data_IF_638925984369
#
_entry.id   IF_638925984369
#
_cell.length_a   1.000
_cell.length_b   1.000
_cell.length_c   1.000
_cell.angle_alpha   90.00
_cell.angle_beta   90.00
_cell.angle_gamma   90.00
#
_symmetry.space_group_name_H-M   'P 1'
#
loop_
_entity.id
_entity.type
_entity.pdbx_description
1 polymer ?
#
# COMPACT_ATOMS: atom_id res chain seq x y z
N UNK A 1 -6.90 9.31 -0.50
CA UNK A 1 -7.88 8.65 -0.43
C UNK A 1 -8.76 9.39 0.60
N UNK A 2 -8.74 10.14 2.07
CA UNK A 2 -9.43 10.65 2.38
C UNK A 2 -9.89 11.56 2.05
N UNK A 3 -9.38 12.70 1.12
CA UNK A 3 -10.18 13.52 0.53
C UNK A 3 -11.31 12.87 -0.62
N UNK A 4 -11.14 11.60 -1.11
CA UNK A 4 -12.14 11.49 -1.86
C UNK A 4 -13.22 10.58 -0.94
N UNK A 5 -13.67 10.43 0.23
CA UNK A 5 -14.33 9.93 0.97
C UNK A 5 -14.68 10.64 1.45
N UNK A 6 -14.72 12.46 2.16
CA UNK A 6 -14.87 13.34 2.73
C UNK A 6 -16.00 14.03 1.40
N UNK A 7 -15.26 14.23 0.14
CA UNK A 7 -16.04 14.78 -0.85
C UNK A 7 -17.14 13.62 -1.19
N UNK A 8 -17.45 12.73 -1.17
CA UNK A 8 -18.46 11.83 -1.12
C UNK A 8 -19.57 12.13 0.29
N UNK A 9 -19.19 12.02 1.70
CA UNK A 9 -19.89 11.77 3.16
C UNK A 9 -20.44 13.28 2.81
N UNK A 10 -20.06 14.31 2.83
CA UNK A 10 -19.89 15.51 2.71
C UNK A 10 -21.51 16.54 1.45
N UNK A 11 -21.09 15.61 0.49
CA UNK A 11 -22.04 15.83 -0.45
C UNK A 11 -23.62 15.55 -0.28
N UNK A 12 -23.80 14.15 0.56
CA UNK A 12 -24.95 13.48 1.14
C UNK A 12 -25.14 13.70 2.21
N UNK A 13 -24.22 14.74 3.27
CA UNK A 13 -24.85 14.94 4.64
C UNK A 13 -24.58 14.26 5.63
N UNK A 14 -23.44 13.74 5.23
CA UNK A 14 -22.75 12.01 6.21
C UNK A 14 -21.37 13.01 6.84
N UNK A 15 -21.43 12.49 7.86
CA UNK A 15 -19.79 13.17 8.78
C UNK A 15 -19.31 12.02 9.10
N UNK A 16 -17.82 12.49 8.42
CA UNK A 16 -16.40 11.05 8.48
C UNK A 16 -15.80 11.35 9.76
N UNK A 17 -15.65 10.25 10.64
CA UNK A 17 -14.91 10.29 11.64
C UNK A 17 -13.90 9.20 11.52
N UNK A 18 -12.20 9.88 12.02
CA UNK A 18 -10.76 9.69 11.51
C UNK A 18 -10.13 8.40 12.77
N UNK A 19 -10.08 7.60 13.05
CA UNK A 19 -9.34 6.85 13.96
C UNK A 19 -8.42 6.32 13.14
N UNK A 20 -7.28 6.38 14.15
CA UNK A 20 -5.80 6.20 13.69
C UNK A 20 -5.85 4.64 14.60
N UNK A 21 -5.14 3.98 14.05
CA UNK A 21 -4.65 2.69 15.33
C UNK A 21 -3.01 2.18 14.99
N UNK A 22 -2.45 2.43 14.28
CA UNK A 22 -0.89 2.25 13.80
C UNK A 22 -0.79 1.14 13.46
N UNK A 23 -1.15 0.57 12.43
CA UNK A 23 -1.72 -0.56 11.69
C UNK A 23 -1.59 -1.95 12.94
N UNK A 24 -1.96 -1.99 14.55
CA UNK A 24 -1.96 -2.77 15.41
C UNK A 24 -3.31 -3.53 15.67
N UNK A 25 -3.70 -4.45 15.37
CA UNK A 25 -5.66 -5.06 15.73
C UNK A 25 -5.76 -4.85 16.66
N UNK A 26 -5.08 -4.76 18.15
CA UNK A 26 -5.93 -4.77 19.00
C UNK A 26 -5.65 -3.00 19.36
N UNK A 27 -5.05 -2.15 18.51
CA UNK A 27 -5.46 -0.56 18.46
C UNK A 27 -7.19 -0.42 17.91
N UNK A 28 -7.05 -1.25 16.72
CA UNK A 28 -7.93 -1.06 15.57
C UNK A 28 -9.28 -1.39 16.57
N UNK A 29 -9.44 -2.55 17.56
CA UNK A 29 -10.40 -3.36 18.06
C UNK A 29 -10.79 -1.98 19.09
N UNK A 30 -10.25 -1.45 19.69
CA UNK A 30 -10.45 -0.57 21.35
C UNK A 30 -11.13 1.06 20.25
N UNK A 31 -9.87 1.60 18.93
CA UNK A 31 -11.14 2.43 18.36
C UNK A 31 -12.33 1.88 17.84
N UNK A 32 -12.55 0.84 16.83
CA UNK A 32 -13.85 0.66 16.69
C UNK A 32 -14.70 0.26 18.19
N UNK A 33 -14.45 0.16 19.09
CA UNK A 33 -15.18 -0.01 20.29
C UNK A 33 -15.78 1.23 20.50
N UNK A 34 -14.85 2.21 20.74
CA UNK A 34 -15.19 3.73 20.70
C UNK A 34 -16.26 4.44 19.52
N UNK A 35 -15.86 3.74 18.16
CA UNK A 35 -16.60 4.79 17.25
C UNK A 35 -17.84 4.00 17.22
N UNK A 36 -18.18 2.90 17.66
CA UNK A 36 -19.47 2.10 17.37
C UNK A 36 -20.45 2.74 18.86
N UNK A 37 -19.94 2.99 20.12
CA UNK A 37 -20.70 3.78 20.77
C UNK A 37 -21.03 5.43 20.57
N UNK A 38 -20.76 5.76 19.46
CA UNK A 38 -21.14 6.97 18.88
C UNK A 38 -22.89 6.55 17.39
N UNK A 39 -22.53 5.11 17.31
CA UNK A 39 -24.12 5.14 16.80
C UNK A 39 -23.57 5.37 15.42
N UNK A 40 -22.22 4.69 14.54
CA UNK A 40 -21.95 5.47 13.33
C UNK A 40 -22.99 4.39 12.64
N UNK A 41 -23.15 4.94 11.45
CA UNK A 41 -24.27 4.35 9.98
C UNK A 41 -22.96 3.14 9.25
N UNK A 42 -22.28 3.25 9.44
CA UNK A 42 -21.37 2.55 8.30
C UNK A 42 -19.64 2.63 8.79
N UNK A 43 -19.10 1.72 7.68
CA UNK A 43 -17.42 1.55 8.53
C UNK A 43 -16.42 1.04 7.44
N UNK A 44 -15.43 2.13 6.99
CA UNK A 44 -14.58 2.11 6.03
C UNK A 44 -13.39 1.79 6.74
N UNK A 45 -12.84 0.12 6.64
CA UNK A 45 -11.45 0.00 6.67
C UNK A 45 -10.48 0.10 5.50
N UNK A 46 -9.19 0.10 6.27
CA UNK A 46 -7.97 -0.18 5.08
C UNK A 46 -7.20 -1.60 5.59
N UNK A 47 -7.33 -2.06 6.42
CA UNK A 47 -6.61 -3.68 6.54
C UNK A 47 -7.75 -4.65 6.56
N UNK A 48 -7.53 -6.01 6.26
CA UNK A 48 -8.37 -7.54 6.05
C UNK A 48 -8.04 -8.15 7.26
N UNK A 49 -6.99 -8.02 7.78
CA UNK A 49 -7.01 -8.48 9.06
C UNK A 49 -7.40 -8.40 10.54
N UNK A 50 -8.36 -8.92 11.12
CA UNK A 50 -8.73 -8.08 12.50
C UNK A 50 -8.90 -9.02 13.46
N UNK A 51 -8.63 -8.78 14.62
CA UNK A 51 -8.93 -9.58 15.48
C UNK A 51 -10.27 -10.19 15.60
N UNK A 52 -10.40 -11.44 15.93
CA UNK A 52 -11.85 -12.00 16.82
C UNK A 52 -12.95 -11.40 17.02
N UNK A 53 -12.97 -10.33 17.91
CA UNK A 53 -13.35 -9.42 18.54
C UNK A 53 -13.93 -8.31 18.02
N UNK A 54 -12.99 -7.69 17.00
CA UNK A 54 -13.39 -6.76 16.05
C UNK A 54 -14.38 -7.35 14.84
N UNK A 55 -14.21 -8.53 14.42
CA UNK A 55 -14.84 -9.41 13.52
C UNK A 55 -16.41 -9.19 14.44
N UNK A 56 -16.70 -9.86 15.23
CA UNK A 56 -17.62 -10.20 16.60
C UNK A 56 -18.42 -8.72 16.60
N UNK A 57 -17.87 -7.51 17.12
CA UNK A 57 -18.40 -6.23 17.38
C UNK A 57 -19.29 -5.69 15.73
N UNK A 58 -18.20 -5.64 14.49
CA UNK A 58 -18.79 -5.83 13.32
C UNK A 58 -20.10 -6.61 13.21
N UNK A 59 -20.01 -7.63 13.54
CA UNK A 59 -21.44 -8.54 12.75
C UNK A 59 -22.39 -8.26 13.95
N UNK A 60 -22.43 -7.82 15.31
CA UNK A 60 -23.44 -7.00 16.32
C UNK A 60 -24.13 -6.40 15.80
N UNK A 61 -23.02 -5.28 15.46
CA UNK A 61 -23.57 -4.01 15.34
C UNK A 61 -24.22 -3.86 13.90
N UNK A 62 -24.05 -5.12 12.52
CA UNK A 62 -25.02 -5.26 11.86
C UNK A 62 -25.06 -3.72 10.89
N UNK A 63 -24.17 -2.62 11.00
CA UNK A 63 -23.71 -1.94 9.95
C UNK A 63 -22.78 -2.46 8.66
N UNK A 64 -22.91 -1.58 6.94
CA UNK A 64 -22.13 -1.97 6.22
C UNK A 64 -21.02 -1.82 6.38
N UNK A 65 -19.55 -2.84 5.79
CA UNK A 65 -18.86 -1.90 5.61
C UNK A 65 -17.38 -2.18 4.31
N UNK A 66 -17.24 -1.12 4.06
CA UNK A 66 -16.06 -1.37 3.06
C UNK A 66 -14.90 -1.28 3.45
N UNK A 67 -14.20 -2.15 2.90
CA UNK A 67 -12.55 -2.34 2.92
C UNK A 67 -12.28 -1.73 1.27
N UNK A 68 -11.02 -1.25 1.98
CA UNK A 68 -10.46 -0.65 0.91
C UNK A 68 -8.81 -0.92 0.51
N UNK A 69 -8.40 -0.88 -0.77
CA UNK A 69 -6.35 -0.87 -0.68
C UNK A 69 -6.15 -2.81 -1.28
N UNK A 70 -7.67 -3.39 -1.07
CA UNK A 70 -7.17 -5.01 -1.79
C UNK A 70 -8.20 -5.48 -2.22
N UNK A 71 -8.35 -5.93 -3.63
CA UNK A 71 -9.56 -6.52 -4.33
C UNK A 71 -9.48 -7.87 -4.51
N UNK A 72 -8.34 -8.53 -4.12
CA UNK A 72 -8.03 -10.24 -4.23
C UNK A 72 -8.15 -11.41 -3.42
N UNK A 73 -8.20 -10.18 -1.91
CA UNK A 73 -8.55 -11.17 -0.52
C UNK A 73 -10.38 -11.31 -0.40
N UNK A 74 -10.75 -12.36 0.56
CA UNK A 74 -12.21 -11.73 0.83
C UNK A 74 -12.86 -11.13 1.49
N UNK A 75 -13.57 -10.41 1.43
CA UNK A 75 -14.05 -9.21 1.81
C UNK A 75 -14.71 -9.28 2.95
N UNK A 76 -15.24 -8.22 4.25
CA UNK A 76 -16.40 -8.65 5.42
C UNK A 76 -18.11 -8.68 4.47
N UNK A 77 -18.10 -7.42 3.87
CA UNK A 77 -19.33 -6.52 3.11
C UNK A 77 -18.83 -6.54 1.73
N UNK A 78 -18.35 -5.52 1.23
CA UNK A 78 -17.59 -4.82 0.00
C UNK A 78 -16.34 -4.31 0.14
N UNK A 79 -15.55 -5.15 -1.19
CA UNK A 79 -14.32 -4.51 -0.93
C UNK A 79 -13.91 -3.37 -2.22
N UNK A 80 -12.94 -2.56 -2.03
CA UNK A 80 -12.85 -1.23 -3.55
C UNK A 80 -10.96 -1.52 -2.99
N UNK A 81 -10.46 -1.96 -4.07
CA UNK A 81 -9.05 -2.13 -4.08
C UNK A 81 -8.24 -2.13 -5.50
N UNK A 82 -7.05 -2.84 -5.51
CA UNK A 82 -6.33 -3.23 -6.48
C UNK A 82 -5.71 -4.28 -6.36
N UNK A 83 -4.97 -4.99 -7.24
CA UNK A 83 -4.25 -6.10 -6.64
C UNK A 83 -2.79 -5.81 -6.68
N UNK A 84 -2.49 -6.24 -5.16
CA UNK A 84 -0.97 -5.77 -4.92
C UNK A 84 -0.31 -6.58 -4.90
N UNK A 85 -0.50 -7.60 -5.42
CA UNK A 85 0.61 -8.54 -5.90
C UNK A 85 1.01 -8.48 -7.48
N UNK A 86 -0.05 -8.40 -8.30
CA UNK A 86 0.59 -7.99 -9.64
C UNK A 86 1.36 -7.06 -9.94
N UNK A 87 0.59 -5.51 -9.07
CA UNK A 87 1.24 -4.65 -9.00
C UNK A 87 2.77 -4.77 -8.87
N UNK A 88 3.13 -5.43 -8.05
CA UNK A 88 4.78 -5.10 -7.32
C UNK A 88 5.32 -6.52 -8.20
N UNK A 89 4.52 -7.74 -8.61
CA UNK A 89 4.85 -8.22 -9.94
C UNK A 89 5.69 -7.49 -11.18
N UNK A 90 4.73 -6.75 -11.99
CA UNK A 90 4.83 -6.12 -12.83
C UNK A 90 5.82 -5.18 -12.75
N UNK A 91 5.79 -4.40 -11.53
CA UNK A 91 7.21 -3.48 -10.99
C UNK A 91 8.49 -4.00 -11.52
N UNK A 92 8.50 -4.95 -10.45
CA UNK A 92 9.97 -5.56 -10.31
C UNK A 92 10.32 -6.59 -11.40
N UNK A 93 9.20 -6.74 -12.46
CA UNK A 93 9.77 -7.00 -14.12
C UNK A 93 10.44 -6.17 -14.58
N UNK A 94 9.78 -4.57 -14.48
CA UNK A 94 10.20 -3.34 -14.87
C UNK A 94 11.24 -3.19 -14.56
N UNK A 95 11.97 -3.21 -13.84
CA UNK A 95 13.20 -3.06 -13.25
C UNK A 95 14.16 -4.33 -14.10
N UNK A 96 13.54 -5.47 -13.83
CA UNK A 96 14.58 -6.72 -14.44
C UNK A 96 14.90 -6.06 -16.16
N UNK A 97 13.50 -5.49 -16.98
CA UNK A 97 13.45 -5.12 -17.94
C UNK A 97 14.38 -4.10 -18.16
N UNK A 98 15.21 -3.17 -17.15
CA UNK A 98 16.11 -2.07 -17.76
C UNK A 98 17.85 -2.55 -17.12
N UNK A 99 17.56 -4.13 -17.10
CA UNK A 99 19.01 -4.96 -17.44
C UNK A 99 19.47 -5.37 -15.53
N UNK A 100 18.83 -4.34 -14.69
CA UNK A 100 19.36 -4.72 -13.32
C UNK A 100 19.07 -6.09 -12.82
N UNK A 101 19.64 -6.77 -12.01
CA UNK A 101 19.60 -8.41 -11.58
C UNK A 101 19.83 -8.35 -10.65
N UNK A 102 20.57 -8.15 -9.70
CA UNK A 102 20.70 -7.73 -7.83
C UNK A 102 19.75 -7.10 -7.53
N UNK A 103 18.58 -7.21 -7.31
CA UNK A 103 17.09 -6.69 -6.61
C UNK A 103 17.17 -6.91 -5.68
N UNK A 104 16.84 -6.10 -4.80
CA UNK A 104 16.21 -6.08 -3.08
C UNK A 104 14.79 -5.53 -2.82
N UNK A 105 14.19 -6.65 -2.29
CA UNK A 105 12.99 -5.50 -1.72
C UNK A 105 13.11 -5.55 -0.06
N UNK A 106 12.42 -3.98 -0.18
CA UNK A 106 12.63 -2.97 1.09
C UNK A 106 11.01 -3.20 1.66
N UNK A 107 11.33 -3.96 2.88
CA UNK A 107 10.00 -3.52 3.50
C UNK A 107 9.59 -3.24 4.87
N UNK A 108 8.56 -2.42 5.37
CA UNK A 108 8.66 -2.26 6.84
C UNK A 108 6.94 -2.25 7.03
N UNK A 109 6.79 -2.10 8.70
CA UNK A 109 5.59 -2.56 8.95
C UNK A 109 5.15 -4.22 9.18
N UNK A 110 5.43 -4.68 7.92
CA UNK A 110 5.09 -5.93 8.08
C UNK A 110 3.99 -6.81 7.91
N UNK A 111 2.91 -5.28 7.19
CA UNK A 111 1.46 -5.82 7.46
C UNK A 111 1.30 -6.30 5.81
N UNK A 112 -0.14 -7.36 6.02
CA UNK A 112 -0.20 -8.10 5.09
C UNK A 112 -0.24 -7.72 3.57
N UNK A 113 -0.67 -6.36 3.13
CA UNK A 113 -0.19 -5.31 2.12
C UNK A 113 1.63 -5.73 1.26
N UNK A 114 2.07 -5.47 2.63
CA UNK A 114 4.15 -5.47 2.56
C UNK A 114 4.27 -7.00 2.12
N UNK A 115 3.75 -7.78 2.96
CA UNK A 115 4.00 -10.06 3.06
C UNK A 115 3.12 -9.61 1.04
N UNK A 116 2.18 -9.64 0.49
CA UNK A 116 1.42 -9.37 -0.34
C UNK A 116 2.56 -8.68 -1.58
N UNK A 117 3.16 -7.34 -1.45
CA UNK A 117 3.85 -7.35 -2.03
C UNK A 117 5.61 -7.91 -2.07
N UNK A 118 5.88 -8.04 -1.10
CA UNK A 118 7.06 -8.89 -1.68
C UNK A 118 6.82 -10.10 -2.35
N UNK A 119 5.78 -11.06 -1.91
CA UNK A 119 5.37 -12.36 -3.27
C UNK A 119 5.04 -12.09 -4.61
N UNK A 120 4.83 -11.06 -4.25
CA UNK A 120 4.81 -10.59 -6.02
C UNK A 120 6.48 -10.58 -6.67
N UNK A 121 6.76 -9.10 -5.77
CA UNK A 121 8.44 -9.71 -5.98
C UNK A 121 9.39 -10.51 -6.38
N UNK A 122 9.42 -11.40 -5.17
CA UNK A 122 9.81 -12.67 -5.38
C UNK A 122 9.34 -13.55 -6.66
N UNK A 123 8.12 -13.63 -6.66
CA UNK A 123 7.65 -14.51 -8.53
C UNK A 123 7.90 -13.98 -9.59
N UNK A 124 8.08 -12.36 -9.55
CA UNK A 124 9.15 -12.02 -10.94
C UNK A 124 10.45 -11.87 -10.67
N UNK A 125 11.04 -11.97 -10.05
CA UNK A 125 12.50 -12.48 -9.92
C UNK A 125 12.55 -13.87 -10.20
N UNK A 126 11.87 -15.10 -9.64
CA UNK A 126 11.75 -16.24 -9.70
C UNK A 126 11.38 -16.59 -11.63
N UNK A 127 10.19 -16.14 -11.61
CA UNK A 127 10.35 -15.91 -13.24
C UNK A 127 11.23 -15.60 -14.57
N UNK A 128 12.31 -14.58 -13.99
CA UNK A 128 13.15 -14.25 -14.57
C UNK A 128 14.86 -15.12 -14.07
N UNK A 129 14.63 -16.19 -13.44
CA UNK A 129 15.55 -16.94 -12.91
C UNK A 129 16.87 -16.38 -11.89
N UNK A 130 16.03 -15.38 -11.12
CA UNK A 130 17.53 -14.39 -10.59
C UNK A 130 16.64 -14.69 -8.79
N UNK A 131 17.81 -14.65 -8.34
CA UNK A 131 17.44 -14.92 -6.45
C UNK A 131 17.10 -13.57 -6.14
N UNK A 132 15.52 -13.40 -5.10
CA UNK A 132 15.24 -12.69 -4.25
C UNK A 132 15.83 -12.40 -3.28
N UNK A 133 16.60 -11.37 -2.34
CA UNK A 133 16.59 -10.81 -1.44
C UNK A 133 15.62 -9.50 -0.75
N UNK A 134 15.24 -9.80 0.73
CA UNK A 134 14.46 -9.11 1.01
C UNK A 134 15.02 -8.72 2.46
N UNK A 135 14.87 -7.08 2.46
CA UNK A 135 15.26 -6.89 4.05
C UNK A 135 13.83 -5.59 4.56
N UNK A 136 13.55 -6.10 5.84
CA UNK A 136 12.69 -6.40 6.56
C UNK A 136 12.58 -5.66 7.45
N UNK A 137 11.72 -4.97 8.15
CA UNK A 137 11.99 -4.42 9.26
C UNK A 137 10.28 -4.22 10.02
N UNK A 138 10.35 -3.98 11.23
CA UNK A 138 8.36 -4.07 11.84
C UNK A 138 8.77 -2.00 11.84
N UNK A 139 9.28 -1.76 12.19
CA UNK A 139 9.34 -0.25 12.10
C UNK A 139 8.35 0.40 11.29
N UNK A 140 7.62 1.61 11.63
CA UNK A 140 6.51 2.25 10.31
C UNK A 140 7.68 2.59 8.90
N UNK A 141 6.97 3.13 8.13
CA UNK A 141 7.72 3.39 6.87
C UNK A 141 7.40 5.10 7.23
N UNK A 142 9.02 5.39 6.85
CA UNK A 142 9.61 6.68 6.70
C UNK A 142 10.59 6.94 5.96
N UNK A 143 11.23 8.13 5.28
CA UNK A 143 12.23 8.27 5.06
C UNK A 143 13.95 7.97 5.66
N UNK A 144 13.73 7.66 7.30
CA UNK A 144 14.47 7.71 7.62
C UNK A 144 14.54 6.02 7.79
N UNK A 145 13.87 5.11 7.91
CA UNK A 145 13.56 4.01 7.38
C UNK A 145 14.21 3.48 5.99
N UNK A 146 14.08 4.31 5.10
CA UNK A 146 14.12 4.00 4.03
C UNK A 146 15.78 3.96 3.92
N UNK A 147 16.56 4.77 4.57
CA UNK A 147 18.06 5.44 4.70
C UNK A 147 18.40 4.15 5.34
N UNK A 148 17.91 3.41 6.63
CA UNK A 148 18.25 2.16 7.35
C UNK A 148 18.24 0.93 6.04
N UNK A 149 16.71 0.61 5.57
CA UNK A 149 16.97 -0.51 4.99
C UNK A 149 17.69 -0.32 3.64
N UNK A 150 18.28 0.66 2.88
CA UNK A 150 19.67 0.70 2.29
C UNK A 150 20.75 0.16 2.82
N UNK A 151 20.88 1.08 3.34
CA UNK A 151 22.16 1.38 4.42
C UNK A 151 22.27 -0.55 4.90
N UNK A 152 21.34 -1.80 5.47
CA UNK A 152 21.17 -2.59 5.25
C UNK A 152 21.65 -3.38 4.35
N UNK A 153 20.62 -3.30 3.42
CA UNK A 153 20.45 -3.97 2.02
C UNK A 153 21.92 -4.44 1.20
N UNK A 154 22.70 -3.20 1.32
CA UNK A 154 23.92 -3.02 0.20
C UNK A 154 24.85 -3.61 1.64
N UNK A 155 25.11 -3.90 3.01
CA UNK A 155 25.64 -4.61 2.99
C UNK A 155 25.90 -6.06 3.15
N UNK A 156 24.46 -6.51 3.20
CA UNK A 156 24.39 -8.12 3.36
C UNK A 156 24.35 -8.35 1.82
N UNK A 157 23.85 -7.52 0.45
CA UNK A 157 23.94 -8.41 -0.75
C UNK A 157 25.05 -6.85 -1.49
N UNK A 158 26.18 -6.95 -1.41
CA UNK A 158 27.18 -5.89 -1.77
C UNK A 158 27.17 -5.63 -3.31
N UNK A 159 26.46 -6.65 -4.55
CA UNK A 159 26.12 -6.85 -5.29
C UNK A 159 24.87 -5.92 -6.00
N UNK A 160 24.11 -5.82 -4.99
CA UNK A 160 22.84 -4.49 -5.02
C UNK A 160 23.05 -3.45 -6.43
N UNK A 161 22.26 -3.83 -7.51
CA UNK A 161 21.87 -2.90 -8.36
C UNK A 161 21.04 -2.37 -8.16
N UNK A 162 19.30 -2.76 -7.65
CA UNK A 162 18.57 -2.29 -8.11
C UNK A 162 17.61 -3.00 -6.48
N UNK A 163 16.57 -1.67 -6.35
CA UNK A 163 15.46 -1.99 -4.89
C UNK A 163 13.70 -1.77 -6.00
N UNK A 164 13.07 -2.24 -5.00
CA UNK A 164 11.96 -2.10 -4.91
C UNK A 164 11.32 -1.71 -3.55
N UNK A 165 10.62 -0.71 -3.30
CA UNK A 165 10.25 -0.33 -2.04
C UNK A 165 8.58 -0.64 -1.53
N UNK A 166 8.27 -1.27 -1.15
CA UNK A 166 6.78 -1.37 -0.49
C UNK A 166 6.46 -0.08 -0.66
N UNK A 167 6.75 0.97 -0.17
CA UNK A 167 6.20 2.78 -0.13
C UNK A 167 7.03 3.36 -1.19
N UNK A 168 6.70 4.58 -1.53
CA UNK A 168 7.63 6.01 -1.88
C UNK A 168 8.43 6.28 -0.79
N UNK A 169 8.00 6.20 -0.09
CA UNK A 169 8.78 7.13 1.43
C UNK A 169 10.11 6.41 1.85
N UNK A 170 9.83 4.89 2.15
CA UNK A 170 11.10 4.07 1.76
C UNK A 170 12.01 4.34 0.48
N UNK A 171 11.51 4.37 -0.99
CA UNK A 171 12.29 4.38 -1.92
C UNK A 171 13.17 5.82 -1.94
N UNK A 172 12.16 6.98 -1.24
CA UNK A 172 12.98 8.29 -1.05
C UNK A 172 13.92 8.39 -0.17
N UNK A 173 13.54 7.60 1.31
CA UNK A 173 14.80 7.83 1.81
C UNK A 173 15.86 6.42 1.19
N UNK A 174 15.54 5.87 0.57
CA UNK A 174 17.01 4.95 -0.30
C UNK A 174 17.33 5.99 -1.18
N UNK A 175 17.05 6.35 -2.02
CA UNK A 175 17.54 7.54 -2.89
C UNK A 175 18.42 8.69 -2.00
N UNK A 176 17.97 9.15 -1.11
CA UNK A 176 18.91 9.79 -0.44
C UNK A 176 20.23 9.48 0.57
N UNK A 177 20.49 8.13 0.36
CA UNK A 177 21.20 7.37 1.08
C UNK A 177 21.95 7.35 -0.13
N UNK A 178 21.62 6.61 -1.18
CA UNK A 178 22.40 6.84 -2.65
C UNK A 178 22.92 7.85 -2.99
N UNK A 179 22.21 9.33 -2.91
CA UNK A 179 23.01 10.36 -2.99
C UNK A 179 24.17 10.53 -1.97
N UNK A 180 24.36 10.37 -0.98
CA UNK A 180 25.11 10.33 0.27
C UNK A 180 26.44 9.73 -0.44
N UNK A 181 26.23 8.39 -0.65
CA UNK A 181 27.28 7.44 -1.37
C UNK A 181 28.15 8.09 -2.29
N UNK A 182 27.35 8.94 -3.68
CA UNK A 182 27.43 8.93 -4.80
C UNK A 182 27.51 8.46 -6.09
N UNK A 183 26.24 7.30 -5.84
CA UNK A 183 25.77 6.27 -6.50
C UNK A 183 24.64 7.27 -7.34
N UNK A 184 24.61 6.86 -9.25
CA UNK A 184 24.36 7.45 -9.78
C UNK A 184 22.74 6.49 -9.71
N UNK A 185 21.60 7.12 -9.64
CA UNK A 185 20.59 6.68 -10.23
C UNK A 185 19.88 7.01 -11.41
N UNK A 186 19.84 6.03 -12.54
CA UNK A 186 19.64 4.70 -11.77
C UNK A 186 20.73 3.86 -12.38
N UNK A 187 21.54 4.60 -12.72
CA UNK A 187 22.87 3.63 -13.66
C UNK A 187 23.58 3.07 -12.49
N UNK A 188 23.84 3.28 -11.37
CA UNK A 188 24.22 2.35 -10.35
C UNK A 188 23.64 1.75 -9.52
N UNK A 189 22.22 2.18 -9.18
CA UNK A 189 21.11 1.81 -8.30
C UNK A 189 19.76 1.93 -9.34
N UNK A 190 18.89 1.21 -9.76
CA UNK A 190 17.90 1.00 -9.47
C UNK A 190 16.67 1.60 -8.58
N UNK A 191 16.18 2.41 -8.35
CA UNK A 191 14.74 2.66 -7.68
C UNK A 191 13.63 2.48 -7.63
N UNK A 192 12.54 1.69 -6.83
CA UNK A 192 11.06 1.75 -7.52
C UNK A 192 10.60 1.85 -6.15
N UNK A 193 9.53 2.62 -6.51
CA UNK A 193 8.27 3.14 -4.88
C UNK A 193 6.58 1.98 -5.07
N UNK A 194 6.14 2.46 -4.21
CA UNK A 194 4.63 2.19 -4.33
C UNK A 194 3.91 3.48 -3.70
N UNK A 195 3.00 3.63 -4.65
CA UNK A 195 1.82 4.53 -4.34
C UNK A 195 1.49 6.12 -5.35
N UNK A 196 2.63 6.28 -5.74
CA UNK A 196 2.83 7.25 -6.86
C UNK A 196 3.13 8.98 -5.39
N UNK A 197 3.83 9.02 -4.10
CA UNK A 197 3.28 10.12 -3.70
C UNK A 197 4.27 11.23 -4.40
N UNK A 198 3.47 12.08 -3.98
CA UNK A 198 4.20 13.61 -4.49
C UNK A 198 5.64 13.88 -4.91
N UNK A 199 6.24 13.54 -3.14
CA UNK A 199 7.86 13.77 -3.56
C UNK A 199 8.53 12.88 -4.48
N UNK A 200 7.98 11.88 -4.49
CA UNK A 200 8.62 10.77 -5.46
C UNK A 200 8.42 11.60 -6.98
N UNK A 201 7.28 11.92 -7.16
CA UNK A 201 6.97 12.44 -8.63
C UNK A 201 7.86 14.04 -8.65
N UNK A 202 8.22 14.83 -8.29
CA UNK A 202 9.16 16.12 -8.41
C UNK A 202 10.73 15.89 -8.04
N UNK A 203 11.23 15.22 -7.35
CA UNK A 203 12.50 14.61 -6.96
C UNK A 203 13.35 14.40 -8.41
N UNK A 204 14.57 14.62 -8.90
CA UNK A 204 14.84 13.69 -9.69
C UNK A 204 16.58 13.04 -9.23
N UNK A 205 16.26 12.17 -10.18
CA UNK A 205 15.55 12.02 -11.44
C UNK A 205 14.05 11.23 -10.91
N UNK A 206 13.14 11.73 -11.63
CA UNK A 206 11.65 11.13 -10.88
C UNK A 206 11.57 9.91 -10.71
N UNK A 207 10.82 9.07 -9.56
CA UNK A 207 10.63 7.93 -8.72
C UNK A 207 9.95 6.92 -9.92
N UNK A 208 10.24 5.83 -9.77
CA UNK A 208 9.57 4.68 -10.19
C UNK A 208 8.43 4.03 -9.16
N UNK A 209 7.36 3.95 -9.97
CA UNK A 209 6.58 4.00 -9.00
C UNK A 209 4.96 3.65 -9.08
N UNK A 210 4.46 2.49 -8.67
CA UNK A 210 3.13 2.09 -8.52
C UNK A 210 2.30 3.35 -8.45
N UNK A 211 1.70 3.47 -9.63
CA UNK A 211 0.59 4.68 -8.94
C UNK A 211 -0.98 4.05 -9.01
N UNK A 212 -1.18 4.26 -7.38
CA UNK A 212 -2.68 3.65 -7.14
C UNK A 212 -3.67 4.73 -7.04
N UNK A 213 -4.87 4.55 -7.68
CA UNK A 213 -6.35 5.39 -7.74
C UNK A 213 -6.75 5.53 -6.76
N UNK A 214 -6.02 6.05 -5.19
CA UNK A 214 -6.27 6.14 -4.19
C UNK A 214 -7.46 6.92 -3.39
N UNK A 215 -7.39 8.11 -4.22
CA UNK A 215 -8.65 9.44 -4.20
C UNK A 215 -10.30 8.89 -5.08
N UNK A 216 -10.16 8.00 -5.92
CA UNK A 216 -11.28 7.24 -6.39
C UNK A 216 -11.58 6.30 -5.98
N UNK A 217 -10.53 5.56 -5.13
CA UNK A 217 -10.82 4.45 -4.22
C UNK A 217 -11.91 4.95 -3.24
N UNK A 218 -10.88 5.82 -2.47
CA UNK A 218 -12.03 6.62 -1.66
C UNK A 218 -13.16 7.33 -1.61
N UNK A 219 -13.73 7.75 -2.85
CA UNK A 219 -14.69 7.99 -3.34
C UNK A 219 -15.78 6.93 -3.55
N UNK A 220 -15.09 5.91 -4.79
CA UNK A 220 -16.08 4.87 -4.94
C UNK A 220 -16.27 4.15 -3.52
N UNK A 221 -15.63 3.67 -2.97
CA UNK A 221 -15.98 3.20 -1.20
C UNK A 221 -16.61 3.48 -0.50
N UNK A 222 -16.59 4.81 -0.02
CA UNK A 222 -18.02 5.71 -0.11
C UNK A 222 -18.86 5.90 -0.62
N UNK A 223 -19.56 5.85 -2.14
CA UNK A 223 -20.28 5.52 -2.38
C UNK A 223 -21.37 4.21 -2.31
N UNK A 224 -20.23 3.44 -2.44
CA UNK A 224 -20.89 2.00 -2.17
C UNK A 224 -21.36 1.88 -0.61
N UNK A 225 -20.62 2.39 0.42
CA UNK A 225 -21.08 2.70 1.95
C UNK A 225 -22.55 3.01 1.90
N UNK A 226 -22.65 4.79 1.35
CA UNK A 226 -23.72 4.92 1.50
C UNK A 226 -24.94 4.42 0.94
N UNK A 227 -24.72 3.83 -0.91
CA UNK A 227 -25.88 2.61 -0.68
C UNK A 227 -25.96 2.17 -0.10
N UNK A 228 -25.18 0.91 0.69
CA UNK A 228 -25.21 0.16 1.94
C UNK A 228 -26.17 0.62 2.40
N UNK A 229 -26.00 1.71 3.34
CA UNK A 229 -26.44 2.55 4.40
C UNK A 229 -27.77 2.74 4.22
N UNK A 230 -28.24 3.31 2.46
CA UNK A 230 -29.86 3.16 2.04
C UNK A 230 -30.44 1.69 1.86
N UNK A 231 -29.97 0.43 2.36
CA UNK A 231 -30.39 -0.39 1.93
C UNK A 231 -30.41 -1.01 0.59
N UNK A 232 -29.85 -0.49 -0.35
CA UNK A 232 -29.16 -0.78 -1.85
C UNK A 232 -28.74 -1.81 -2.15
N UNK A 233 -28.62 -2.79 -3.23
CA UNK A 233 -27.54 -3.63 -3.19
C UNK A 233 -26.77 -3.49 -4.16
N UNK A 234 -25.45 -3.50 -3.51
CA UNK A 234 -24.01 -3.52 -4.19
C UNK A 234 -23.15 -4.19 -4.83
N UNK A 235 -23.09 -4.24 -6.47
CA UNK A 235 -22.87 -5.48 -7.00
C UNK A 235 -21.53 -5.19 -8.44
N UNK A 236 -20.37 -5.17 -8.14
CA UNK A 236 -19.99 -6.19 -7.69
C UNK A 236 -19.56 -6.32 -6.00
N UNK A 237 -19.46 -7.36 -5.12
CA UNK A 237 -19.23 -7.01 -4.19
C UNK A 237 -17.68 -6.08 -3.65
N UNK A 238 -16.59 -6.78 -4.98
CA UNK A 238 -15.24 -7.02 -4.81
C UNK A 238 -15.17 -6.34 -6.07
N UNK A 239 -14.32 -4.89 -6.06
CA UNK A 239 -13.82 -3.92 -7.42
C UNK A 239 -12.65 -4.07 -7.40
N UNK A 240 -12.22 -4.32 -8.67
CA UNK A 240 -11.07 -3.73 -9.12
C UNK A 240 -10.56 -2.91 -9.63
N UNK A 241 -9.81 -1.22 -9.04
CA UNK A 241 -9.81 -0.19 -9.86
C UNK A 241 -8.34 -0.48 -10.62
N UNK A 242 -7.89 -1.46 -11.24
CA UNK A 242 -6.49 -1.30 -11.40
C UNK A 242 -5.26 -0.94 -10.73
N UNK A 243 -4.08 -0.68 -11.31
CA UNK A 243 -3.09 0.46 -11.09
C UNK A 243 -2.20 0.65 -12.48
N UNK A 244 -1.57 1.74 -12.69
CA UNK A 244 -0.71 2.02 -13.41
C UNK A 244 0.78 2.52 -12.88
N UNK A 245 1.58 1.96 -13.98
CA UNK A 245 3.38 1.44 -13.29
C UNK A 245 3.45 3.15 -14.34
N UNK A 246 4.53 3.85 -13.39
CA UNK A 246 5.35 5.35 -13.77
C UNK A 246 6.81 4.56 -14.21
N UNK A 247 7.19 4.88 -15.15
CA UNK A 247 8.74 4.36 -15.18
C UNK A 247 9.71 5.42 -14.68
N UNK A 248 9.18 6.61 -14.32
CA UNK A 248 10.02 7.93 -13.56
C UNK A 248 11.32 8.02 -14.47
N UNK A 249 12.26 8.31 -13.84
CA UNK A 249 13.53 8.28 -14.33
C UNK A 249 14.40 7.30 -13.61
N UNK A 250 14.11 6.98 -12.61
CA UNK A 250 14.80 6.22 -11.78
C UNK A 250 15.15 4.50 -11.67
N UNK A 251 14.40 3.82 -12.60
CA UNK A 251 14.83 2.93 -13.02
C UNK A 251 15.07 2.54 -14.40
#
# INVERSE_FOLDING_TARGET
MLRGIEAVTDAHGYQTMLAHYGYKPEMEQERLESMLSWNIDGLILTERTHTPRTLKMIEVAGIPVVELMDSQSPCLDIAVGFDNFEAARQMTAAIIARGHRHIAYLGARLDERTIIKQKGYEQAMRDAGLVPYSVMMEQSSSYSSGIELMRQARREYPQLDGIFCTNDDLAVGAAFECQRLGLKIPDDMAIAGFHGHDIGQVMEPRLASVLTPRERMGSIGAERLLARIRGEMVTPKMLDLGFTLSPGGSI
#
